data_IF_374917393133
#
_entry.id   IF_374917393133
#
_cell.length_a   1.000
_cell.length_b   1.000
_cell.length_c   1.000
_cell.angle_alpha   90.00
_cell.angle_beta   90.00
_cell.angle_gamma   90.00
#
_symmetry.space_group_name_H-M   'P 1'
#
loop_
_entity.id
_entity.type
_entity.pdbx_description
1 polymer ?
#
# COMPACT_ATOMS: atom_id res chain seq x y z
N UNK A 1 8.78 -5.71 3.74
CA UNK A 1 8.52 -4.25 4.09
C UNK A 1 8.06 -3.25 5.59
N UNK A 2 6.97 -3.91 5.70
CA UNK A 2 5.90 -3.83 6.71
C UNK A 2 6.71 -4.14 7.88
N UNK A 3 7.34 -5.09 7.71
CA UNK A 3 8.25 -5.73 9.08
C UNK A 3 9.44 -4.66 9.36
N UNK A 4 10.20 -3.57 8.55
CA UNK A 4 11.12 -2.91 8.89
C UNK A 4 10.49 -1.60 9.26
N UNK A 5 9.27 -1.06 9.12
CA UNK A 5 8.58 0.08 9.60
C UNK A 5 8.34 -0.19 10.83
N UNK A 6 8.18 -1.72 11.35
CA UNK A 6 8.01 -1.86 12.90
C UNK A 6 9.14 -1.32 13.79
N UNK A 7 10.59 -1.85 13.30
CA UNK A 7 11.67 -1.16 13.59
C UNK A 7 11.93 0.40 14.08
N UNK A 8 10.77 0.96 13.42
CA UNK A 8 11.08 2.41 14.02
C UNK A 8 10.11 2.85 15.23
N UNK A 9 10.77 4.21 15.87
CA UNK A 9 9.81 4.55 16.81
C UNK A 9 8.67 5.40 16.63
N UNK A 10 7.57 4.60 15.90
CA UNK A 10 6.51 5.31 15.83
C UNK A 10 5.68 5.18 17.10
N UNK A 11 5.66 4.72 17.80
CA UNK A 11 4.69 4.56 19.44
C UNK A 11 5.39 6.14 19.52
N UNK A 12 6.24 6.92 19.26
CA UNK A 12 7.10 7.75 20.56
C UNK A 12 7.07 8.75 19.10
N UNK A 13 6.36 9.90 18.76
CA UNK A 13 6.33 10.56 17.71
C UNK A 13 7.27 11.65 18.12
N UNK A 14 7.71 12.08 19.39
CA UNK A 14 8.89 13.30 19.70
C UNK A 14 10.21 12.08 18.60
N UNK A 15 10.41 11.14 19.22
CA UNK A 15 11.84 10.45 18.80
C UNK A 15 11.78 9.98 17.91
N UNK A 16 10.45 9.64 16.62
CA UNK A 16 10.67 9.79 15.46
C UNK A 16 10.81 10.81 14.15
N UNK A 17 10.20 11.88 14.89
CA UNK A 17 10.62 13.31 14.11
C UNK A 17 11.71 13.51 14.73
N UNK A 18 12.45 13.70 15.85
CA UNK A 18 13.89 14.28 15.71
C UNK A 18 14.52 13.65 14.61
N UNK A 19 14.66 12.67 14.43
CA UNK A 19 15.82 11.75 13.60
C UNK A 19 15.17 11.88 11.99
N UNK A 20 15.85 12.51 10.68
CA UNK A 20 15.63 12.55 9.77
C UNK A 20 15.68 11.09 9.01
N UNK A 21 16.46 10.62 9.50
CA UNK A 21 16.54 8.71 9.27
C UNK A 21 15.32 7.93 9.30
N UNK A 22 14.92 8.33 10.23
CA UNK A 22 13.63 7.52 10.29
C UNK A 22 12.31 8.23 9.53
N UNK A 23 12.28 9.13 9.17
CA UNK A 23 11.88 9.72 7.90
C UNK A 23 11.65 9.01 6.71
N UNK A 24 13.00 9.44 6.66
CA UNK A 24 13.68 8.76 4.82
C UNK A 24 13.40 7.49 4.69
N UNK A 25 13.56 6.52 6.20
CA UNK A 25 13.27 5.14 6.02
C UNK A 25 11.70 4.82 6.27
N UNK A 26 10.85 5.33 6.88
CA UNK A 26 9.72 4.89 7.15
C UNK A 26 9.10 5.43 5.23
N UNK A 27 9.37 6.83 4.42
CA UNK A 27 8.70 7.27 3.51
C UNK A 27 9.24 5.78 2.08
N UNK A 28 10.45 5.58 2.64
CA UNK A 28 11.03 4.55 1.35
C UNK A 28 10.50 3.08 1.69
N UNK A 29 10.21 3.01 2.82
CA UNK A 29 9.65 1.23 3.57
C UNK A 29 8.11 1.51 3.06
N UNK A 30 6.83 2.52 3.14
CA UNK A 30 6.10 2.69 3.08
C UNK A 30 6.11 2.11 1.20
N UNK A 31 6.48 3.32 0.67
CA UNK A 31 6.37 3.43 -0.73
C UNK A 31 6.35 2.14 -1.42
N UNK A 32 7.48 1.40 -0.70
CA UNK A 32 8.03 0.11 -1.56
C UNK A 32 6.76 -0.97 -1.24
N UNK A 33 6.25 -0.34 -0.01
CA UNK A 33 5.17 -1.97 0.48
C UNK A 33 3.88 -1.52 -0.79
N UNK A 34 3.38 -0.34 -1.00
CA UNK A 34 2.62 -0.34 -1.74
C UNK A 34 2.73 -0.51 -3.14
N UNK A 35 4.23 -0.38 -3.42
CA UNK A 35 4.67 -0.97 -5.26
C UNK A 35 4.51 -2.10 -4.57
N UNK A 36 4.90 -3.20 -3.92
CA UNK A 36 4.81 -4.67 -4.10
C UNK A 36 3.29 -4.87 -3.99
N UNK A 37 2.22 -4.03 -3.12
CA UNK A 37 0.97 -4.83 -3.14
C UNK A 37 0.30 -4.29 -4.67
N UNK A 38 0.19 -3.08 -5.16
CA UNK A 38 -0.02 -3.33 -6.94
C UNK A 38 0.94 -4.06 -7.64
N UNK A 39 1.96 -4.53 -7.63
CA UNK A 39 2.64 -5.32 -8.54
C UNK A 39 2.46 -7.23 -8.08
N UNK A 40 1.53 -7.14 -6.79
CA UNK A 40 1.03 -8.52 -7.07
C UNK A 40 -0.55 -8.06 -7.26
N UNK A 41 -1.28 -7.34 -6.97
CA UNK A 41 -2.33 -6.81 -7.44
C UNK A 41 -2.45 -6.98 -8.97
N UNK A 42 -1.33 -6.02 -10.09
CA UNK A 42 -1.75 -6.38 -11.65
C UNK A 42 -1.09 -7.70 -11.81
N UNK A 43 -0.11 -8.46 -11.33
CA UNK A 43 0.24 -9.79 -11.26
C UNK A 43 -0.78 -11.14 -11.39
N UNK A 44 -1.79 -10.81 -10.36
CA UNK A 44 -3.13 -11.61 -10.33
C UNK A 44 -3.67 -11.36 -11.73
N UNK A 45 -3.88 -10.30 -11.93
CA UNK A 45 -5.07 -9.55 -12.75
C UNK A 45 -4.57 -10.24 -14.26
N UNK A 46 -3.27 -9.61 -14.56
CA UNK A 46 -2.54 -10.22 -15.71
C UNK A 46 -2.60 -11.70 -15.65
N UNK A 47 -1.93 -12.63 -15.14
CA UNK A 47 -1.84 -14.13 -15.30
C UNK A 47 -3.14 -15.04 -15.12
N UNK A 48 -4.42 -14.42 -14.20
CA UNK A 48 -5.17 -14.81 -13.57
C UNK A 48 -6.95 -14.75 -14.74
N UNK A 49 -6.70 -13.48 -14.92
CA UNK A 49 -7.89 -13.01 -16.04
C UNK A 49 -7.16 -12.40 -17.68
N UNK A 50 -5.81 -12.39 -17.90
CA UNK A 50 -5.51 -11.53 -19.11
C UNK A 50 -6.09 -10.00 -19.25
N UNK A 51 -6.23 -9.14 -18.16
CA UNK A 51 -6.44 -8.20 -17.83
C UNK A 51 -4.76 -6.88 -17.45
N UNK A 52 -4.53 -5.96 -18.74
CA UNK A 52 -3.47 -5.94 -18.41
C UNK A 52 -3.58 -4.22 -17.92
N UNK A 53 -3.78 -4.22 -16.31
CA UNK A 53 -3.61 -3.13 -15.90
C UNK A 53 -2.43 -2.26 -16.04
N UNK A 54 -2.63 -0.95 -16.39
CA UNK A 54 -1.82 -0.50 -16.86
C UNK A 54 -1.29 0.76 -15.17
N UNK A 55 -2.08 1.63 -14.72
CA UNK A 55 -2.08 2.05 -13.74
C UNK A 55 -2.67 1.75 -12.32
N UNK A 56 -2.57 2.27 -11.31
CA UNK A 56 -2.47 1.37 -9.94
C UNK A 56 -4.09 1.67 -9.43
N UNK A 57 -4.83 2.71 -10.13
CA UNK A 57 -6.37 2.75 -9.99
C UNK A 57 -7.24 1.67 -10.63
N UNK A 58 -6.47 1.66 -11.93
CA UNK A 58 -6.98 0.15 -12.76
C UNK A 58 -6.97 -1.10 -11.80
N UNK A 59 -5.36 -1.28 -11.15
CA UNK A 59 -5.50 -2.40 -10.41
C UNK A 59 -6.73 -2.62 -9.22
N UNK A 60 -7.17 -1.55 -8.91
CA UNK A 60 -8.20 -1.56 -7.65
C UNK A 60 -9.42 -1.69 -8.09
N UNK A 61 -9.80 -1.59 -9.47
CA UNK A 61 -10.51 -1.61 -10.35
C UNK A 61 -11.23 -2.93 -10.71
N UNK A 62 -9.70 -3.43 -11.15
CA UNK A 62 -9.44 -4.82 -11.97
C UNK A 62 -10.13 -5.76 -11.26
N UNK A 63 -9.69 -5.49 -9.45
CA UNK A 63 -9.69 -6.38 -8.73
C UNK A 63 -11.14 -6.71 -8.29
N UNK A 64 -11.76 -5.36 -8.02
CA UNK A 64 -13.20 -5.60 -7.70
C UNK A 64 -14.15 -5.81 -8.78
N UNK A 65 -13.81 -6.08 -10.28
CA UNK A 65 -14.94 -6.74 -11.29
C UNK A 65 -14.22 -7.86 -11.27
N UNK A 66 -13.53 -8.54 -10.91
CA UNK A 66 -12.87 -9.90 -11.46
C UNK A 66 -13.46 -9.93 -9.25
N UNK A 67 -14.41 -9.28 -8.77
CA UNK A 67 -14.80 -10.01 -7.55
C UNK A 67 -13.87 -10.37 -6.25
N UNK A 68 -12.22 -10.08 -6.37
CA UNK A 68 -11.07 -10.42 -5.14
C UNK A 68 -11.00 -9.63 -4.60
N UNK A 69 -11.52 -8.43 -4.48
CA UNK A 69 -12.20 -6.91 -3.56
C UNK A 69 -13.23 -7.19 -3.58
N UNK A 70 -13.94 -6.24 -2.52
CA UNK A 70 -15.27 -6.41 -2.46
C UNK A 70 -15.52 -4.56 -2.76
N UNK A 71 -16.41 -3.93 -2.35
CA UNK A 71 -15.97 -2.54 -2.38
C UNK A 71 -15.68 -1.67 -1.93
N UNK A 72 -15.45 -1.90 -0.51
CA UNK A 72 -14.55 -1.18 0.55
C UNK A 72 -13.22 -1.48 0.19
N UNK A 73 -12.93 -2.81 0.06
CA UNK A 73 -11.37 -2.84 -0.15
C UNK A 73 -10.97 -2.58 -1.44
N UNK A 74 -12.19 -2.28 -2.41
CA UNK A 74 -11.06 -1.22 -3.70
C UNK A 74 -11.21 0.13 -3.08
N UNK A 75 -12.11 0.44 -2.64
CA UNK A 75 -11.96 2.14 -2.37
C UNK A 75 -10.79 2.23 -1.31
N UNK A 76 -10.45 1.38 -0.90
CA UNK A 76 -9.33 1.75 0.29
C UNK A 76 -7.58 1.19 -0.90
N UNK A 77 -7.87 0.18 -1.50
CA UNK A 77 -6.63 0.06 -2.53
C UNK A 77 -6.82 1.12 -3.42
N UNK A 78 -7.93 1.85 -3.69
CA UNK A 78 -7.61 3.44 -5.02
C UNK A 78 -7.47 4.61 -3.71
N UNK A 79 -7.03 4.38 -2.34
CA UNK A 79 -6.94 5.76 -1.72
C UNK A 79 -5.19 5.34 -1.30
N UNK A 80 -5.10 4.12 -1.44
CA UNK A 80 -3.61 3.71 -1.44
C UNK A 80 -2.59 4.32 -2.56
N UNK A 81 -3.17 4.20 -3.76
CA UNK A 81 -2.96 4.05 -4.83
C UNK A 81 -2.69 6.04 -5.29
N UNK A 82 -3.34 6.43 -4.93
CA UNK A 82 -3.04 7.94 -4.68
C UNK A 82 -2.02 8.40 -3.93
N UNK A 83 -2.15 8.02 -2.52
CA UNK A 83 -1.06 8.34 -1.84
C UNK A 83 0.29 7.95 -1.76
N UNK A 84 0.40 6.13 -2.96
CA UNK A 84 1.91 6.06 -3.84
C UNK A 84 2.15 7.08 -4.84
N UNK A 85 0.72 7.55 -5.23
CA UNK A 85 1.33 8.31 -6.43
C UNK A 85 2.00 9.89 -5.79
N UNK A 86 0.96 10.51 -5.08
CA UNK A 86 1.78 11.66 -4.19
C UNK A 86 3.30 11.35 -3.52
N UNK A 87 3.78 10.07 -3.02
CA UNK A 87 4.82 9.66 -2.24
C UNK A 87 5.88 10.00 -3.71
N UNK A 88 5.60 9.82 -4.79
CA UNK A 88 6.34 10.40 -6.06
C UNK A 88 6.67 11.55 -6.58
N UNK A 89 5.81 11.80 -7.08
CA UNK A 89 4.96 13.35 -7.91
C UNK A 89 5.09 14.19 -7.08
N UNK A 90 4.21 14.30 -5.77
CA UNK A 90 4.18 15.63 -4.58
C UNK A 90 5.16 15.31 -3.37
N UNK A 91 6.15 14.39 -3.55
CA UNK A 91 6.73 13.75 -1.80
C UNK A 91 7.39 15.60 -1.34
N UNK A 92 6.81 16.72 -2.19
CA UNK A 92 7.30 18.10 -1.15
C UNK A 92 6.15 18.31 -0.36
N UNK A 93 5.58 17.80 -0.66
CA UNK A 93 3.72 18.11 -0.02
C UNK A 93 4.10 16.92 1.04
N UNK A 94 4.29 16.22 1.20
CA UNK A 94 3.95 15.04 2.62
C UNK A 94 4.71 15.27 3.78
N UNK A 95 4.42 16.00 4.65
CA UNK A 95 4.66 16.45 5.84
C UNK A 95 5.43 15.27 6.55
N UNK A 96 6.09 15.25 7.59
CA UNK A 96 6.92 13.98 8.56
C UNK A 96 5.19 13.75 9.42
N UNK A 97 4.85 14.68 10.01
CA UNK A 97 3.97 13.88 10.71
C UNK A 97 2.42 13.37 9.92
N UNK A 98 2.10 13.92 8.58
CA UNK A 98 1.76 12.79 7.94
C UNK A 98 2.16 11.30 7.99
N UNK A 99 3.31 11.10 7.13
CA UNK A 99 4.02 10.31 7.57
C UNK A 99 3.98 9.41 8.14
N UNK A 100 4.38 9.83 9.50
CA UNK A 100 3.97 9.26 11.01
C UNK A 100 2.64 8.27 11.16
N UNK A 101 1.94 9.37 10.65
CA UNK A 101 0.40 9.14 11.21
C UNK A 101 0.10 7.85 10.31
N UNK A 102 0.40 7.85 9.20
CA UNK A 102 0.02 6.92 8.02
C UNK A 102 0.97 5.58 8.30
N UNK A 103 2.05 5.64 8.96
CA UNK A 103 2.80 4.40 9.21
C UNK A 103 2.57 3.84 10.91
N UNK A 104 1.75 4.79 11.62
CA UNK A 104 1.55 4.21 13.15
C UNK A 104 0.05 3.31 12.96
N UNK A 105 -0.93 3.71 11.85
CA UNK A 105 -2.29 3.57 12.15
C UNK A 105 -3.21 3.11 10.68
N UNK A 106 -1.70 2.69 9.22
CA UNK A 106 -2.76 1.98 8.51
C UNK A 106 -1.94 1.13 7.98
N UNK A 107 -0.63 0.44 8.41
CA UNK A 107 0.43 -0.47 7.80
C UNK A 107 -0.68 -1.56 8.03
N UNK A 108 -1.17 -1.71 8.09
CA UNK A 108 -2.21 -3.41 8.70
C UNK A 108 -3.30 -3.41 7.19
N UNK A 109 -3.54 -1.97 6.62
CA UNK A 109 -4.45 -1.86 5.46
C UNK A 109 -4.08 -2.76 4.85
N UNK A 110 -2.56 -2.60 4.50
CA UNK A 110 -1.71 -3.19 3.65
C UNK A 110 -1.49 -5.04 3.45
N UNK A 111 -1.10 -5.31 4.63
CA UNK A 111 -1.60 -6.46 4.84
C UNK A 111 -2.83 -7.33 4.50
N UNK A 112 -3.68 -6.70 5.22
CA UNK A 112 -5.73 -6.88 4.64
C UNK A 112 -5.65 -7.07 3.44
N UNK A 113 -5.43 -6.26 2.55
CA UNK A 113 -5.42 -5.88 1.18
C UNK A 113 -4.47 -7.10 0.57
N UNK A 114 -3.59 -7.37 1.15
CA UNK A 114 -2.64 -8.70 0.37
C UNK A 114 -3.26 -10.32 0.93
N UNK A 115 -3.68 -10.51 2.05
CA UNK A 115 -4.19 -11.52 2.73
C UNK A 115 -5.20 -11.81 2.20
N UNK A 116 -6.00 -10.25 1.63
CA UNK A 116 -7.58 -10.86 0.61
C UNK A 116 -7.11 -10.90 -0.52
N UNK A 117 -6.12 -10.65 -1.05
CA UNK A 117 -5.73 -10.78 -2.49
C UNK A 117 -5.47 -12.26 -2.44
N UNK A 118 -4.25 -12.93 -1.58
CA UNK A 118 -4.04 -14.28 -1.67
C UNK A 118 -5.36 -15.14 -1.81
N UNK A 119 -6.29 -15.19 -0.75
CA UNK A 119 -7.22 -16.26 -0.20
C UNK A 119 -8.18 -16.40 -1.06
N UNK A 120 -8.44 -15.16 -2.15
CA UNK A 120 -8.84 -14.76 -3.57
C UNK A 120 -8.73 -16.03 -4.78
N UNK A 121 -7.16 -16.02 -4.77
CA UNK A 121 -6.21 -17.27 -5.23
C UNK A 121 -6.60 -18.63 -5.10
N UNK A 122 -6.40 -18.82 -3.52
CA UNK A 122 -6.24 -20.13 -3.16
C UNK A 122 -7.95 -21.01 -3.64
N UNK A 123 -8.97 -20.08 -3.49
CA UNK A 123 -10.40 -21.01 -3.75
C UNK A 123 -10.84 -21.31 -5.21
N UNK A 124 -10.07 -21.49 -5.81
CA UNK A 124 -9.83 -21.94 -7.15
C UNK A 124 -9.88 -23.70 -7.55
N UNK A 125 -9.57 -24.48 -6.80
CA UNK A 125 -9.99 -25.47 -6.42
C UNK A 125 -11.79 -26.30 -6.23
#
# INVERSE_FOLDING_TARGET
>A
MTGALADLPLKNKRQFLKNRHNIAAAESYLRRSLEALFDIGRHILAKSFGFPATEYKEIARGLQDKKLLNEEEAELMRKMAGYRNRMVHFYHEITPEELHEICLNHLDEINLLLDRMLHSIGKKE
#
